data_IF_296825722122
#
_entry.id   IF_296825722122
#
_cell.length_a   1.000
_cell.length_b   1.000
_cell.length_c   1.000
_cell.angle_alpha   90.00
_cell.angle_beta   90.00
_cell.angle_gamma   90.00
#
_symmetry.space_group_name_H-M   'P 1'
#
loop_
_entity.id
_entity.type
_entity.pdbx_description
1 polymer ?
#
# COMPACT_ATOMS: atom_id res chain seq x y z
N UNK A 1 13.20 7.55 1.57
CA UNK A 1 12.97 8.65 3.38
C UNK A 1 11.73 9.47 2.91
N UNK A 2 10.84 9.31 4.10
CA UNK A 2 9.66 10.35 4.25
C UNK A 2 9.81 11.33 5.67
N UNK A 3 9.55 12.72 5.43
CA UNK A 3 9.68 13.59 6.65
C UNK A 3 8.67 14.19 6.69
N UNK A 4 7.61 14.01 7.65
CA UNK A 4 6.26 15.02 8.53
C UNK A 4 6.78 16.28 9.26
N UNK A 5 6.78 17.41 8.98
CA UNK A 5 7.27 17.99 10.35
C UNK A 5 5.78 18.85 10.15
N UNK A 6 5.68 19.20 11.65
CA UNK A 6 4.49 19.85 12.19
C UNK A 6 3.16 19.82 11.17
N UNK A 7 3.23 18.66 11.14
CA UNK A 7 1.41 18.30 9.99
C UNK A 7 0.54 18.57 11.06
N UNK A 8 -0.26 19.79 10.56
CA UNK A 8 -1.69 19.71 11.22
C UNK A 8 -2.82 19.49 10.27
N UNK A 9 -3.98 18.89 10.30
CA UNK A 9 -4.64 18.40 9.39
C UNK A 9 -6.06 18.53 10.53
N UNK A 10 -7.25 19.15 9.61
CA UNK A 10 -8.61 19.33 9.96
C UNK A 10 -9.76 18.88 8.86
N UNK A 11 -10.62 18.39 9.60
CA UNK A 11 -11.73 18.06 8.60
C UNK A 11 -13.07 18.76 9.44
N UNK A 12 -13.61 20.37 8.64
CA UNK A 12 -14.20 20.85 9.40
C UNK A 12 -13.79 21.24 11.11
N UNK A 13 -14.35 21.25 11.83
CA UNK A 13 -14.24 21.39 13.20
C UNK A 13 -13.20 19.84 14.01
N UNK A 14 -13.45 18.87 13.33
CA UNK A 14 -12.58 18.21 13.88
C UNK A 14 -10.75 18.05 13.63
N UNK A 15 -10.41 18.39 14.27
CA UNK A 15 -8.26 18.30 14.30
C UNK A 15 -8.47 16.58 14.41
N UNK A 16 -7.76 16.08 13.63
CA UNK A 16 -7.13 15.21 13.17
C UNK A 16 -5.71 14.97 13.35
N UNK A 17 -4.71 15.84 13.39
CA UNK A 17 -3.55 16.07 13.46
C UNK A 17 -3.28 17.45 14.07
N UNK A 18 -2.43 17.69 15.00
CA UNK A 18 -2.06 19.12 15.58
C UNK A 18 -0.51 18.70 15.75
N UNK A 19 0.32 19.43 15.13
CA UNK A 19 2.16 19.24 15.11
C UNK A 19 2.68 17.95 15.24
N UNK A 20 1.88 17.34 13.95
CA UNK A 20 2.45 16.17 14.01
C UNK A 20 3.58 15.84 12.78
N UNK A 21 4.38 15.42 13.56
CA UNK A 21 6.26 15.34 13.39
C UNK A 21 6.69 13.52 13.60
N UNK A 22 7.05 13.27 12.19
CA UNK A 22 7.40 11.58 12.17
C UNK A 22 8.38 11.87 10.66
N UNK A 23 9.88 10.59 10.96
CA UNK A 23 10.30 9.87 10.32
C UNK A 23 10.20 8.87 9.51
N UNK A 24 10.41 8.11 8.55
CA UNK A 24 10.61 6.92 7.87
C UNK A 24 12.00 7.11 6.80
N UNK A 25 12.37 6.16 7.24
CA UNK A 25 13.53 5.48 6.58
C UNK A 25 13.13 4.12 5.58
N UNK A 26 14.45 4.09 4.50
CA UNK A 26 14.35 3.65 3.52
C UNK A 26 14.72 1.90 4.33
N UNK A 27 14.18 0.74 3.88
CA UNK A 27 15.24 -0.05 4.24
C UNK A 27 13.96 -0.91 5.42
N UNK A 28 12.93 -0.38 5.81
CA UNK A 28 12.38 -0.60 6.99
C UNK A 28 11.13 -0.91 6.99
N UNK A 29 10.17 -1.45 7.65
CA UNK A 29 8.88 -1.75 7.37
C UNK A 29 8.00 -1.05 8.89
N UNK A 30 7.07 -0.17 8.79
CA UNK A 30 6.36 0.78 10.42
C UNK A 30 5.05 0.52 10.34
N UNK A 31 4.65 -0.28 11.34
CA UNK A 31 3.49 -0.47 12.15
C UNK A 31 2.91 0.88 12.33
N UNK A 32 2.31 1.68 11.86
CA UNK A 32 1.24 2.34 12.32
C UNK A 32 -0.19 1.94 13.26
N UNK A 33 0.01 2.19 14.33
CA UNK A 33 -0.97 1.93 15.95
C UNK A 33 -1.77 3.07 16.30
N UNK A 34 -3.09 2.95 16.61
CA UNK A 34 -3.85 3.47 17.26
C UNK A 34 -5.16 3.46 17.44
N UNK A 35 -6.29 3.91 18.27
CA UNK A 35 -7.80 3.88 17.98
C UNK A 35 -8.05 3.82 16.78
N UNK A 36 -9.47 3.34 16.89
CA UNK A 36 -10.23 3.59 15.51
C UNK A 36 -10.63 5.45 15.24
N UNK A 37 -10.26 5.92 14.37
CA UNK A 37 -10.43 7.04 14.05
C UNK A 37 -9.31 7.88 14.38
N UNK A 38 -8.46 7.43 14.90
CA UNK A 38 -6.93 8.72 15.30
C UNK A 38 -6.18 9.24 13.79
N UNK A 39 -6.31 8.73 13.09
CA UNK A 39 -6.02 9.52 11.55
C UNK A 39 -5.28 8.21 10.82
N UNK A 40 -4.87 7.09 11.10
CA UNK A 40 -4.09 5.83 10.29
C UNK A 40 -4.44 6.66 8.78
N UNK A 41 -5.59 6.09 8.61
CA UNK A 41 -5.87 5.92 6.85
C UNK A 41 -5.48 7.21 6.38
N UNK A 42 -5.94 8.78 7.38
CA UNK A 42 -6.06 10.23 6.86
C UNK A 42 -4.19 10.11 6.52
N UNK A 43 -3.25 9.60 7.29
CA UNK A 43 -2.16 9.89 7.36
C UNK A 43 -1.67 9.39 5.74
N UNK A 44 -1.95 7.98 6.09
CA UNK A 44 -1.45 7.33 4.62
C UNK A 44 -2.20 8.01 3.18
N UNK A 45 -3.38 8.50 2.94
CA UNK A 45 -3.60 9.08 2.28
C UNK A 45 -2.90 10.41 2.06
N UNK A 46 -2.61 10.96 3.39
CA UNK A 46 -1.69 12.42 2.86
C UNK A 46 -0.41 11.98 2.22
N UNK A 47 0.08 10.93 2.57
CA UNK A 47 1.33 10.40 1.88
C UNK A 47 1.31 9.65 1.04
N UNK A 48 0.12 9.09 0.49
CA UNK A 48 -0.36 9.03 -1.26
C UNK A 48 -0.63 9.77 -1.72
N UNK A 49 -0.57 11.59 -1.74
CA UNK A 49 -1.25 12.32 -2.24
C UNK A 49 -2.26 12.31 -2.63
N UNK A 50 -3.45 11.39 -1.91
CA UNK A 50 -4.84 10.77 -2.45
C UNK A 50 -5.69 12.51 -1.57
N UNK A 51 -5.16 12.44 -0.22
CA UNK A 51 -5.86 13.40 0.59
C UNK A 51 -4.72 14.70 1.02
N UNK A 52 -5.40 15.95 0.21
CA UNK A 52 -4.97 17.03 0.63
C UNK A 52 -4.60 17.67 1.98
N UNK A 53 -3.10 18.16 2.20
CA UNK A 53 -2.85 18.58 3.04
C UNK A 53 -2.24 20.60 3.28
N UNK A 54 -2.64 21.47 4.16
CA UNK A 54 -2.21 22.80 4.16
C UNK A 54 -1.05 23.70 3.83
N UNK A 55 0.55 22.94 4.57
CA UNK A 55 1.66 23.14 5.14
C UNK A 55 2.66 22.45 4.13
N UNK A 56 3.18 23.34 3.41
CA UNK A 56 4.65 22.45 3.06
C UNK A 56 5.28 21.64 4.40
N UNK A 57 4.45 20.66 4.59
CA UNK A 57 5.33 19.83 5.70
C UNK A 57 5.89 18.52 5.88
N UNK A 58 6.09 18.06 4.19
CA UNK A 58 6.36 16.61 4.20
C UNK A 58 7.05 16.68 2.86
N UNK A 59 8.33 16.12 3.37
CA UNK A 59 9.00 15.72 1.48
C UNK A 59 9.49 14.19 2.12
N UNK A 60 9.35 13.63 0.59
CA UNK A 60 9.96 12.56 -0.28
C UNK A 60 11.26 12.30 -0.85
N UNK A 61 12.05 11.63 -0.13
CA UNK A 61 13.34 11.47 -0.81
C UNK A 61 14.23 13.00 -0.83
N UNK A 62 13.66 13.58 -0.27
CA UNK A 62 13.93 15.64 -0.30
C UNK A 62 13.72 16.20 -0.76
N UNK A 63 12.86 16.43 -1.39
CA UNK A 63 12.11 17.07 -2.39
C UNK A 63 10.37 17.01 -1.36
N UNK A 64 9.81 18.25 -1.45
CA UNK A 64 8.72 18.49 -1.12
C UNK A 64 7.30 17.76 -1.83
N UNK A 65 6.69 17.13 -1.16
CA UNK A 65 5.37 16.08 -1.61
C UNK A 65 5.08 16.78 -2.30
N UNK A 66 4.24 18.02 -2.29
CA UNK A 66 3.37 18.49 -3.23
C UNK A 66 3.94 19.02 -4.27
N UNK A 67 5.28 19.05 -4.43
CA UNK A 67 6.54 19.24 -5.93
C UNK A 67 6.33 18.11 -6.56
N UNK A 68 6.43 17.32 -6.26
CA UNK A 68 6.49 16.26 -7.48
C UNK A 68 5.30 15.38 -7.87
N UNK A 69 4.90 15.04 -9.18
CA UNK A 69 4.24 15.67 -10.43
C UNK A 69 3.34 14.31 -9.83
N UNK A 70 1.87 14.43 -9.64
CA UNK A 70 1.16 13.37 -9.12
C UNK A 70 1.13 11.84 -9.74
N UNK A 71 1.03 11.96 -10.98
CA UNK A 71 1.64 11.04 -11.93
C UNK A 71 2.49 9.78 -12.28
N UNK A 72 3.42 10.87 -12.11
CA UNK A 72 5.04 9.96 -11.66
C UNK A 72 4.59 9.48 -10.67
N UNK A 73 4.26 10.12 -9.45
CA UNK A 73 4.57 9.23 -7.89
C UNK A 73 3.61 8.15 -8.00
N UNK A 74 2.55 8.37 -8.84
CA UNK A 74 1.38 7.11 -8.63
C UNK A 74 1.98 6.43 -9.77
N UNK A 75 2.43 6.50 -10.86
CA UNK A 75 3.46 5.54 -12.04
C UNK A 75 4.43 4.61 -11.28
N UNK A 76 5.18 5.73 -10.40
CA UNK A 76 6.58 4.81 -10.44
C UNK A 76 6.68 4.87 -8.66
N UNK A 77 6.72 5.61 -7.72
CA UNK A 77 6.84 6.00 -6.60
C UNK A 77 6.45 4.68 -5.76
N UNK A 78 4.62 4.64 -5.60
CA UNK A 78 3.68 4.29 -4.99
C UNK A 78 3.05 3.26 -5.07
N UNK A 79 3.25 2.13 -4.44
CA UNK A 79 2.40 0.90 -4.19
C UNK A 79 1.51 1.10 -3.29
N UNK A 80 -0.26 0.87 -3.24
CA UNK A 80 -0.82 1.28 -2.23
C UNK A 80 -2.05 0.45 -2.19
N UNK A 81 -2.05 -0.78 -1.07
CA UNK A 81 -2.86 -1.47 -0.67
C UNK A 81 -4.01 -1.25 0.00
N UNK A 82 -5.06 -0.82 -0.58
CA UNK A 82 -6.34 0.07 0.10
C UNK A 82 -7.38 -0.97 0.77
N UNK A 83 -8.01 -0.76 2.30
CA UNK A 83 -8.93 -1.55 2.60
C UNK A 83 -9.58 -2.55 2.21
N UNK A 84 -9.81 -1.58 0.82
CA UNK A 84 -11.31 -2.15 -0.05
C UNK A 84 -10.66 -3.23 -1.36
N UNK A 85 -9.31 -3.26 -1.17
CA UNK A 85 -8.58 -4.15 -1.98
C UNK A 85 -7.83 -2.87 -3.15
N UNK A 86 -8.64 -1.94 -3.64
CA UNK A 86 -8.13 -0.81 -5.03
C UNK A 86 -7.62 -1.63 -5.96
N UNK A 87 -9.10 -2.70 -6.08
CA UNK A 87 -9.48 -3.70 -7.53
C UNK A 87 -10.61 -2.99 -8.41
N UNK A 88 -10.19 -3.11 -9.45
CA UNK A 88 -11.35 -2.90 -10.72
C UNK A 88 -12.30 -3.74 -10.76
N UNK A 89 -13.24 -3.94 -9.75
CA UNK A 89 -14.45 -5.22 -9.24
C UNK A 89 -14.86 -5.88 -10.69
N UNK A 90 -15.52 -5.11 -11.49
CA UNK A 90 -15.83 -5.43 -12.83
C UNK A 90 -14.78 -6.04 -14.02
N UNK A 91 -13.96 -5.92 -13.96
CA UNK A 91 -12.41 -6.20 -14.81
C UNK A 91 -11.61 -7.87 -14.81
N UNK A 92 -10.98 -8.02 -15.34
CA UNK A 92 -10.41 -9.11 -15.37
C UNK A 92 -8.95 -8.79 -14.49
N UNK A 93 -8.56 -10.27 -13.48
CA UNK A 93 -7.86 -10.13 -13.30
C UNK A 93 -6.02 -9.75 -14.12
N UNK A 94 -6.34 -9.93 -15.53
CA UNK A 94 -5.13 -9.75 -16.41
C UNK A 94 -5.23 -8.48 -15.83
N UNK A 95 -6.54 -7.51 -16.37
CA UNK A 95 -6.53 -6.14 -16.49
C UNK A 95 -6.01 -5.07 -14.70
N UNK A 96 -6.46 -6.17 -13.87
CA UNK A 96 -6.46 -5.53 -12.56
C UNK A 96 -4.62 -5.54 -12.48
N UNK A 97 -4.23 -6.42 -12.57
CA UNK A 97 -2.66 -6.87 -12.87
C UNK A 97 -1.55 -6.12 -13.57
N UNK A 98 -2.11 -5.74 -15.14
CA UNK A 98 -1.69 -4.73 -15.93
C UNK A 98 -1.73 -3.39 -15.58
N UNK A 99 -2.37 -2.87 -14.65
CA UNK A 99 -2.00 -1.52 -13.73
C UNK A 99 -0.79 -1.51 -12.44
N UNK A 100 -0.31 -2.94 -12.35
CA UNK A 100 1.01 -3.09 -12.10
C UNK A 100 2.09 -2.84 -13.34
N UNK A 101 1.47 -2.88 -14.53
CA UNK A 101 3.03 -3.09 -15.52
C UNK A 101 2.64 -1.36 -16.14
N UNK A 102 2.28 -0.84 -15.97
CA UNK A 102 2.09 0.47 -16.54
C UNK A 102 3.88 1.18 -16.58
N UNK A 103 3.51 1.40 -18.10
CA UNK A 103 5.42 1.95 -18.02
C UNK A 103 6.76 0.94 -18.30
N UNK A 104 5.94 -0.07 -18.11
CA UNK A 104 7.22 -1.44 -18.73
C UNK A 104 6.53 -1.62 -20.09
N UNK A 105 7.72 -1.59 -20.99
CA UNK A 105 7.97 -1.98 -22.34
C UNK A 105 7.84 -3.64 -22.75
N UNK A 106 6.87 -3.86 -22.58
CA UNK A 106 6.53 -5.45 -22.42
C UNK A 106 5.94 -5.68 -23.98
N UNK A 107 6.20 -7.36 -24.32
CA UNK A 107 5.43 -8.20 -25.29
C UNK A 107 3.87 -8.41 -24.81
N UNK A 108 2.69 -8.78 -25.71
CA UNK A 108 1.67 -9.17 -25.08
C UNK A 108 2.20 -10.91 -24.30
N UNK A 109 3.14 -11.49 -25.00
CA UNK A 109 3.78 -12.73 -24.19
C UNK A 109 4.06 -12.36 -22.74
N UNK A 110 5.16 -11.55 -22.91
CA UNK A 110 6.23 -11.30 -21.52
C UNK A 110 5.22 -10.71 -20.13
N UNK A 111 3.88 -9.86 -20.32
CA UNK A 111 3.28 -9.60 -19.75
C UNK A 111 2.11 -10.65 -19.47
N UNK A 112 1.81 -11.66 -20.22
CA UNK A 112 1.02 -12.83 -19.47
C UNK A 112 1.79 -13.76 -18.90
N UNK A 113 3.30 -13.93 -19.24
CA UNK A 113 4.06 -14.78 -18.30
C UNK A 113 4.59 -14.26 -16.88
N UNK A 114 4.70 -12.53 -16.64
CA UNK A 114 4.82 -12.40 -15.63
C UNK A 114 3.48 -12.16 -14.53
N UNK A 115 2.08 -11.69 -15.12
CA UNK A 115 0.84 -12.23 -14.41
C UNK A 115 0.57 -13.65 -13.82
N UNK A 116 1.29 -14.51 -14.83
CA UNK A 116 0.86 -16.05 -14.41
C UNK A 116 1.68 -16.31 -13.35
N UNK A 117 3.24 -15.76 -13.48
CA UNK A 117 3.86 -16.15 -12.38
C UNK A 117 3.88 -15.40 -11.07
N UNK A 118 3.10 -13.74 -11.07
CA UNK A 118 2.59 -13.54 -10.12
C UNK A 118 1.78 -14.01 -9.36
N UNK A 119 0.78 -14.51 -10.06
CA UNK A 119 -0.08 -15.14 -9.41
C UNK A 119 0.63 -16.30 -8.42
N UNK A 120 1.15 -17.58 -9.64
CA UNK A 120 1.87 -18.10 -8.87
C UNK A 120 2.61 -17.85 -7.38
N UNK A 121 3.33 -16.92 -7.20
CA UNK A 121 4.06 -16.20 -6.08
C UNK A 121 3.12 -15.83 -4.63
N UNK A 122 1.97 -15.95 -5.59
CA UNK A 122 1.33 -15.07 -4.17
C UNK A 122 -0.27 -16.23 -3.78
N UNK A 123 0.34 -17.70 -4.50
CA UNK A 123 -0.56 -18.78 -3.83
C UNK A 123 -1.94 -19.25 -4.76
N UNK A 124 -2.10 -18.33 -5.61
CA UNK A 124 -2.85 -18.26 -6.91
C UNK A 124 -2.92 -18.76 -8.13
N UNK A 125 -2.20 -19.93 -8.46
CA UNK A 125 -2.01 -20.51 -9.64
C UNK A 125 -3.11 -21.29 -10.49
N UNK A 126 -4.34 -22.17 -9.23
CA UNK A 126 -5.26 -22.71 -10.02
C UNK A 126 -6.25 -21.56 -10.31
N UNK A 127 -6.16 -19.46 -10.72
CA UNK A 127 -7.12 -18.94 -11.12
C UNK A 127 -6.79 -18.53 -12.66
N UNK A 128 -8.06 -18.29 -13.01
CA UNK A 128 -7.31 -17.61 -14.85
C UNK A 128 -7.31 -16.12 -14.78
N UNK A 129 -6.38 -15.88 -15.37
CA UNK A 129 -6.12 -14.78 -15.48
C UNK A 129 -7.88 -13.69 -16.42
N UNK A 130 -8.48 -14.61 -17.29
CA UNK A 130 -9.80 -13.91 -17.26
C UNK A 130 -11.09 -13.70 -16.37
N UNK A 131 -10.45 -14.69 -15.37
CA UNK A 131 -11.67 -13.89 -14.02
C UNK A 131 -11.73 -13.14 -13.32
N UNK A 132 -13.31 -12.75 -13.11
CA UNK A 132 -13.48 -11.22 -12.66
C UNK A 132 -13.48 -11.20 -11.29
N UNK A 133 -12.89 -9.73 -11.21
CA UNK A 133 -12.31 -9.50 -9.30
C UNK A 133 -13.87 -10.02 -8.64
N UNK A 134 -14.79 -9.78 -8.72
CA UNK A 134 -16.13 -10.11 -8.08
C UNK A 134 -16.60 -11.75 -7.98
N UNK A 135 -15.68 -12.09 -9.10
CA UNK A 135 -15.89 -13.89 -8.34
C UNK A 135 -14.96 -14.31 -7.52
N UNK A 136 -14.08 -13.34 -6.74
CA UNK A 136 -13.05 -13.77 -5.89
C UNK A 136 -13.20 -13.96 -4.23
N UNK A 137 -13.57 -14.37 -3.61
CA UNK A 137 -13.35 -14.55 -2.31
C UNK A 137 -12.12 -13.16 -2.04
N UNK A 138 -12.53 -12.74 -0.63
CA UNK A 138 -11.88 -11.25 -0.04
C UNK A 138 -10.39 -11.71 0.22
N UNK A 139 -9.81 -12.79 0.57
CA UNK A 139 -8.61 -13.47 0.70
C UNK A 139 -7.86 -13.94 -0.69
N UNK A 140 -8.35 -14.01 -1.70
CA UNK A 140 -8.10 -13.93 -3.16
C UNK A 140 -7.89 -12.67 -3.78
N UNK A 141 -8.70 -11.70 -3.95
CA UNK A 141 -9.13 -9.82 -4.44
C UNK A 141 -7.46 -9.44 -3.58
N UNK A 142 -7.27 -9.86 -2.32
CA UNK A 142 -6.38 -8.87 -1.28
C UNK A 142 -4.88 -9.76 -1.50
N UNK A 143 -4.31 -10.93 -2.13
CA UNK A 143 -3.39 -11.68 -3.03
C UNK A 143 -3.20 -10.69 -4.41
N UNK A 144 -4.43 -10.98 -5.05
CA UNK A 144 -4.34 -10.17 -6.54
C UNK A 144 -3.78 -8.53 -6.02
N UNK A 145 -4.65 -8.28 -5.40
CA UNK A 145 -4.04 -6.46 -4.86
C UNK A 145 -2.51 -6.42 -4.88
N UNK A 146 -2.02 -7.44 -3.72
CA UNK A 146 -0.83 -7.34 -3.62
C UNK A 146 -0.01 -8.51 -4.95
N UNK A 147 -0.18 -8.94 -5.37
CA UNK A 147 0.24 -9.60 -6.84
C UNK A 147 0.62 -8.20 -7.73
N UNK A 148 -0.48 -7.40 -7.93
CA UNK A 148 -0.45 -5.86 -8.36
C UNK A 148 1.20 -5.19 -7.99
N UNK A 149 0.89 -5.11 -6.47
CA UNK A 149 2.38 -4.18 -6.35
C UNK A 149 3.51 -4.51 -6.72
N UNK A 150 3.63 -6.27 -6.21
CA UNK A 150 4.70 -6.81 -6.72
C UNK A 150 5.20 -6.57 -7.61
N UNK A 151 4.34 -6.62 -9.01
CA UNK A 151 4.58 -6.45 -10.61
C UNK A 151 4.96 -4.87 -10.79
N UNK A 152 4.21 -4.12 -9.58
CA UNK A 152 4.75 -2.78 -9.85
C UNK A 152 6.21 -2.51 -9.16
N UNK A 153 6.69 -3.36 -8.38
CA UNK A 153 7.92 -3.35 -7.24
C UNK A 153 8.66 -1.46 -7.04
N UNK A 154 7.49 -0.90 -6.28
CA UNK A 154 8.16 0.22 -5.90
C UNK A 154 8.39 0.72 -4.84
N UNK A 155 9.07 1.62 -4.33
CA UNK A 155 10.20 2.37 -3.40
C UNK A 155 9.22 2.17 -2.32
N UNK A 156 8.43 2.80 -2.36
CA UNK A 156 7.23 3.26 -1.18
C UNK A 156 6.33 1.90 -1.18
N UNK A 157 5.51 1.40 0.00
CA UNK A 157 4.42 0.55 0.14
C UNK A 157 3.73 1.32 0.91
N UNK A 158 2.17 1.31 0.88
CA UNK A 158 1.43 1.87 1.60
C UNK A 158 0.44 0.71 1.61
N UNK A 159 -0.03 0.39 3.05
CA UNK A 159 -1.15 -1.01 3.33
C UNK A 159 -1.96 -0.07 4.58
N UNK A 160 -3.57 -0.14 4.26
CA UNK A 160 -4.22 0.08 5.09
C UNK A 160 -5.15 -0.73 5.42
N UNK A 161 -5.08 -0.78 6.92
CA UNK A 161 -5.96 -2.00 7.15
C UNK A 161 -6.06 -3.40 6.24
N UNK A 162 -4.72 -4.58 5.67
CA UNK A 162 -4.73 -5.17 5.31
C UNK A 162 -5.91 -6.10 5.10
N UNK A 163 -5.57 -7.01 6.40
CA UNK A 163 -6.35 -8.15 7.15
C UNK A 163 -7.28 -7.81 7.62
N UNK A 164 -8.29 -6.73 7.53
CA UNK A 164 -9.35 -6.69 8.52
C UNK A 164 -10.43 -7.24 7.98
N UNK A 165 -10.69 -7.74 7.17
CA UNK A 165 -12.05 -8.51 6.72
C UNK A 165 -11.57 -9.84 6.43
N UNK A 166 -10.51 -10.75 6.84
CA UNK A 166 -9.28 -11.81 6.55
C UNK A 166 -9.48 -12.42 8.16
N UNK A 167 -9.84 -13.71 7.65
CA UNK A 167 -9.84 -14.72 8.74
C UNK A 167 -8.15 -14.97 9.58
N UNK A 168 -7.75 -15.28 10.54
CA UNK A 168 -6.72 -15.18 10.85
C UNK A 168 -5.34 -15.61 10.21
N UNK A 169 -6.04 -16.68 9.66
CA UNK A 169 -4.70 -17.96 8.06
C UNK A 169 -4.72 -17.08 7.68
N UNK A 170 -5.27 -16.57 6.46
CA UNK A 170 -5.50 -15.95 5.36
C UNK A 170 -4.72 -14.79 5.35
N UNK A 171 -4.72 -13.85 6.66
CA UNK A 171 -4.15 -12.68 7.40
C UNK A 171 -2.32 -13.26 7.77
N UNK A 172 -1.97 -13.79 8.15
CA UNK A 172 -0.65 -14.11 7.84
C UNK A 172 -0.02 -14.59 6.67
N UNK A 173 -1.06 -15.40 6.48
CA UNK A 173 0.04 -15.64 4.68
C UNK A 173 -0.05 -14.32 4.32
N UNK A 174 -1.24 -13.35 3.85
CA UNK A 174 -0.85 -11.89 3.10
C UNK A 174 0.15 -11.19 4.13
N UNK A 175 0.07 -10.96 5.54
CA UNK A 175 1.49 -10.12 5.67
C UNK A 175 2.48 -11.34 5.61
N UNK A 176 3.01 -11.94 5.33
CA UNK A 176 4.01 -12.61 4.77
C UNK A 176 4.56 -12.34 3.75
N UNK A 177 3.55 -12.58 3.25
CA UNK A 177 4.15 -12.21 1.37
C UNK A 177 4.12 -10.39 1.61
N UNK A 178 3.19 -9.63 2.04
CA UNK A 178 3.98 -8.05 2.31
C UNK A 178 5.76 -7.91 3.00
N UNK A 179 5.79 -8.71 3.94
CA UNK A 179 7.41 -8.60 4.45
C UNK A 179 8.31 -9.26 3.20
N UNK A 180 7.75 -10.06 2.29
CA UNK A 180 8.93 -10.54 1.70
C UNK A 180 9.17 -9.43 0.79
N UNK A 181 8.48 -8.52 0.90
CA UNK A 181 8.70 -7.20 -0.04
C UNK A 181 9.66 -6.42 0.30
N UNK A 182 10.57 -6.47 1.40
CA UNK A 182 11.41 -5.38 2.46
C UNK A 182 12.34 -5.92 1.19
N UNK A 183 13.30 -4.72 1.23
CA UNK A 183 14.11 -3.84 0.63
C UNK A 183 14.90 -3.08 0.96
N UNK A 184 15.76 -3.32 0.87
CA UNK A 184 17.38 -1.81 1.65
C UNK A 184 16.78 -0.77 1.23
N UNK A 185 15.87 -0.48 0.08
CA UNK A 185 15.85 1.06 -0.91
C UNK A 185 14.04 0.73 -0.67
N UNK A 186 13.64 0.09 -0.07
CA UNK A 186 12.17 -0.05 -0.08
C UNK A 186 11.71 0.55 1.39
N UNK A 187 10.41 1.37 1.36
CA UNK A 187 10.31 1.61 2.52
C UNK A 187 8.20 1.44 2.89
N UNK A 188 8.27 0.62 3.66
CA UNK A 188 6.60 -0.26 3.98
C UNK A 188 6.05 0.27 5.13
N UNK A 189 5.11 1.13 4.97
CA UNK A 189 3.97 1.81 6.24
C UNK A 189 2.66 1.11 6.04
N UNK A 190 2.26 0.36 7.59
CA UNK A 190 1.35 -0.21 7.72
C UNK A 190 0.45 0.08 8.47
N UNK A 191 -0.89 0.40 8.38
CA UNK A 191 -1.77 1.23 9.24
C UNK A 191 -2.63 -0.54 10.04
N UNK A 192 -2.50 -0.60 10.79
CA UNK A 192 -3.14 -1.80 11.30
C UNK A 192 -3.50 -1.54 12.82
N UNK A 193 -4.59 -2.06 13.19
CA UNK A 193 -4.92 -2.69 14.73
C UNK A 193 -4.71 -3.63 14.97
N UNK A 194 -3.99 -5.09 14.36
CA UNK A 194 -4.08 -6.23 14.99
C UNK A 194 -1.82 -5.80 15.20
N UNK A 195 -2.09 -6.66 16.48
CA UNK A 195 -0.71 -7.01 17.48
C UNK A 195 0.39 -7.69 16.94
N UNK A 196 -0.18 -9.17 15.69
CA UNK A 196 0.77 -10.13 15.70
C UNK A 196 1.37 -9.08 13.75
N UNK A 197 0.59 -8.24 13.18
CA UNK A 197 1.59 -7.87 12.24
C UNK A 197 2.32 -6.44 13.07
N UNK A 198 2.02 -5.45 13.94
CA UNK A 198 3.14 -4.68 14.21
C UNK A 198 3.97 -5.30 15.12
N UNK A 199 4.21 -6.46 15.74
CA UNK A 199 5.13 -7.14 16.30
C UNK A 199 6.37 -7.87 15.44
N UNK A 200 5.79 -7.61 14.08
CA UNK A 200 6.77 -7.68 13.18
C UNK A 200 7.27 -6.51 12.24
N UNK A 201 6.97 -5.79 12.68
CA UNK A 201 7.43 -4.48 12.37
C UNK A 201 8.79 -4.13 12.99
N UNK A 202 9.92 -3.49 11.81
CA UNK A 202 11.15 -2.94 12.62
C UNK A 202 10.85 -1.67 13.48
N UNK A 203 9.32 -0.85 13.35
CA UNK A 203 9.70 -0.01 14.55
C UNK A 203 7.50 0.47 14.04
N UNK A 204 7.24 0.74 15.66
CA UNK A 204 5.71 0.80 15.73
C UNK A 204 5.48 2.72 16.25
N UNK A 205 4.93 3.17 15.38
CA UNK A 205 4.34 4.35 15.61
C UNK A 205 3.06 4.28 16.26
N UNK A 206 2.76 4.72 17.54
CA UNK A 206 1.36 5.46 17.81
C UNK A 206 0.40 6.07 17.92
N UNK A 207 -0.17 6.67 17.19
CA UNK A 207 -0.72 7.79 16.83
C UNK A 207 -1.97 7.63 17.68
N UNK A 208 -2.07 8.86 18.79
CA UNK A 208 -3.32 9.46 19.62
C UNK A 208 -4.10 9.66 18.81
#
# INVERSE_FOLDING_TARGET
>A
MISVEHLTKSFGQRTVFQDLSLQFTEGKVYALTGNSGCGKTTLLNILAKIEPYEEESISYQGQELKQIKQHHFFKHELGYLFQNFGLLENETIAKNLDLGLIGQKLTKKEKKQQEEEVLKKVGLAYLSLDQKIYELSGGEAQRVALAKVILKDPPLILADELTAALDPETSREVMDLLLTLKKQDRLIIIATHNPVIWEQADEVIRLN
#
